data_IF_523039530456
#
_entry.id   IF_523039530456
#
_cell.length_a   1.000
_cell.length_b   1.000
_cell.length_c   1.000
_cell.angle_alpha   90.00
_cell.angle_beta   90.00
_cell.angle_gamma   90.00
#
_symmetry.space_group_name_H-M   'P 1'
#
loop_
_entity.id
_entity.type
_entity.pdbx_description
1 polymer ?
#
# COMPACT_ATOMS: atom_id res chain seq x y z
N UNK A 1 -6.98 8.93 12.14
CA UNK A 1 -6.70 7.48 12.27
C UNK A 1 -6.16 6.72 11.30
N UNK A 2 -6.72 6.61 9.96
CA UNK A 2 -5.64 6.29 8.94
C UNK A 2 -4.24 6.45 8.44
N UNK A 3 -3.59 7.69 8.49
CA UNK A 3 -2.56 8.07 8.50
C UNK A 3 -1.75 7.24 9.54
N UNK A 4 -2.26 8.09 10.61
CA UNK A 4 -1.47 6.76 11.99
C UNK A 4 -1.20 5.53 11.71
N UNK A 5 -2.49 4.23 11.38
CA UNK A 5 -2.00 3.12 11.33
C UNK A 5 -1.13 2.69 10.37
N UNK A 6 -1.30 3.42 9.17
CA UNK A 6 -0.30 2.87 8.14
C UNK A 6 1.01 3.29 8.12
N UNK A 7 1.24 4.74 9.32
CA UNK A 7 2.69 5.33 9.47
C UNK A 7 2.87 3.75 10.96
N UNK A 8 2.49 3.51 11.77
CA UNK A 8 2.85 2.79 12.70
C UNK A 8 3.35 1.56 11.39
N UNK A 9 1.97 0.57 10.93
CA UNK A 9 1.91 -0.31 10.08
C UNK A 9 3.67 -0.41 9.35
N UNK A 10 4.01 0.69 8.51
CA UNK A 10 5.02 0.58 7.77
C UNK A 10 6.00 0.78 8.73
N UNK A 11 6.29 1.48 9.63
CA UNK A 11 7.58 1.27 10.75
C UNK A 11 7.87 0.24 11.56
N UNK A 12 6.73 -0.71 12.02
CA UNK A 12 6.97 -1.80 12.29
C UNK A 12 7.08 -2.55 11.19
N UNK A 13 7.10 -2.88 10.29
CA UNK A 13 7.50 -3.47 8.84
C UNK A 13 9.23 -3.32 8.60
N UNK A 14 9.63 -2.05 8.88
CA UNK A 14 10.77 -1.81 8.11
C UNK A 14 11.78 -1.92 9.60
N UNK A 15 11.19 -2.21 10.87
CA UNK A 15 11.80 -2.42 11.93
C UNK A 15 11.91 -4.22 11.87
N UNK A 16 10.20 -5.01 11.78
CA UNK A 16 10.63 -6.37 11.73
C UNK A 16 11.49 -6.67 10.76
N UNK A 17 11.65 -6.40 9.09
CA UNK A 17 12.30 -6.76 7.86
C UNK A 17 13.69 -6.24 8.18
N UNK A 18 14.40 -5.43 8.79
CA UNK A 18 15.53 -4.11 8.47
C UNK A 18 16.43 -5.02 7.96
N UNK A 19 16.58 -6.36 8.61
CA UNK A 19 17.46 -7.43 8.02
C UNK A 19 16.88 -8.33 6.20
N UNK A 20 16.08 -7.89 6.23
CA UNK A 20 15.60 -9.34 5.00
C UNK A 20 14.70 -8.12 4.11
N UNK A 21 15.30 -7.49 2.97
CA UNK A 21 14.33 -6.25 2.26
C UNK A 21 13.26 -7.25 1.70
N UNK A 22 13.63 -8.49 0.85
CA UNK A 22 12.57 -9.36 0.33
C UNK A 22 11.60 -9.00 1.00
N UNK A 23 11.34 -10.13 2.32
CA UNK A 23 10.42 -10.09 2.77
C UNK A 23 9.61 -8.67 2.87
N UNK A 24 10.55 -7.97 3.23
CA UNK A 24 9.77 -6.56 3.77
C UNK A 24 9.20 -6.10 2.49
N UNK A 25 9.64 -6.14 1.36
CA UNK A 25 8.90 -6.08 0.12
C UNK A 25 7.45 -6.79 0.11
N UNK A 26 8.02 -7.99 -0.06
CA UNK A 26 7.21 -9.15 0.33
C UNK A 26 5.34 -8.73 1.16
N UNK A 27 6.12 -8.29 2.66
CA UNK A 27 4.31 -7.62 3.20
C UNK A 27 4.25 -6.44 3.23
N UNK A 28 5.09 -5.43 2.23
CA UNK A 28 4.09 -4.60 1.80
C UNK A 28 3.00 -4.37 0.63
N UNK A 29 3.92 -5.32 -0.26
CA UNK A 29 2.84 -5.91 -1.64
C UNK A 29 1.50 -6.55 -1.52
N UNK A 30 1.62 -7.15 0.06
CA UNK A 30 -0.06 -7.91 0.25
C UNK A 30 -0.99 -6.71 1.31
N UNK A 31 0.00 -5.56 1.72
CA UNK A 31 -0.93 -4.33 2.14
C UNK A 31 -1.71 -3.81 1.43
N UNK A 32 -1.19 -3.99 0.12
CA UNK A 32 -1.62 -2.69 -0.99
C UNK A 32 -3.07 -3.08 -1.29
N UNK A 33 -3.72 -4.07 -1.09
CA UNK A 33 -4.98 -4.69 -1.49
C UNK A 33 -5.90 -3.55 -0.04
N UNK A 34 -5.43 -3.80 1.00
CA UNK A 34 -6.01 -3.10 1.92
C UNK A 34 -5.58 -1.64 2.06
N UNK A 35 -4.50 -1.08 1.51
CA UNK A 35 -4.72 0.36 1.66
C UNK A 35 -5.65 1.12 0.63
N UNK A 36 -5.52 0.37 -0.51
CA UNK A 36 -6.25 0.77 -1.94
C UNK A 36 -8.01 0.82 -1.23
N UNK A 37 -8.61 -0.66 -1.04
CA UNK A 37 -9.78 -0.53 -0.46
C UNK A 37 -10.11 0.64 0.42
N UNK A 38 -9.03 1.24 1.97
CA UNK A 38 -9.30 1.79 2.67
C UNK A 38 -9.62 3.64 1.90
N UNK A 39 -8.39 3.43 0.98
CA UNK A 39 -8.34 5.04 0.23
C UNK A 39 -9.92 5.66 -0.52
N UNK A 40 -9.92 4.24 -1.38
CA UNK A 40 -11.57 4.57 -2.44
C UNK A 40 -12.15 4.58 -1.11
N UNK A 41 -12.61 4.44 0.15
CA UNK A 41 -13.78 4.51 1.00
C UNK A 41 -13.74 6.14 1.54
N UNK A 42 -12.81 6.51 0.73
CA UNK A 42 -12.68 8.33 1.35
C UNK A 42 -13.55 9.35 0.77
N UNK A 43 -14.46 9.91 1.73
CA UNK A 43 -15.36 11.65 1.58
C UNK A 43 -14.29 12.25 0.50
N UNK A 44 -15.11 13.04 0.28
CA UNK A 44 -14.60 14.18 -0.45
C UNK A 44 -13.89 15.25 0.56
N UNK A 45 -14.67 14.91 1.60
CA UNK A 45 -14.18 16.26 2.82
C UNK A 45 -13.15 15.57 3.14
N UNK A 46 -12.28 14.25 3.61
CA UNK A 46 -11.47 13.48 3.51
C UNK A 46 -10.07 13.85 2.87
N UNK A 47 -10.55 13.57 1.48
CA UNK A 47 -9.51 14.33 0.39
C UNK A 47 -9.27 15.44 0.20
N UNK A 48 -10.44 16.58 0.50
CA UNK A 48 -10.03 17.90 1.16
C UNK A 48 -8.82 18.02 1.89
N UNK A 49 -9.20 17.58 3.21
CA UNK A 49 -8.32 17.51 4.38
C UNK A 49 -7.18 16.94 4.32
N UNK A 50 -6.60 15.92 3.65
CA UNK A 50 -5.84 15.34 3.01
C UNK A 50 -4.98 16.42 2.25
N UNK A 51 -5.44 16.97 1.18
CA UNK A 51 -5.14 17.92 0.41
C UNK A 51 -4.12 19.60 1.03
N UNK A 52 -4.93 19.92 1.94
CA UNK A 52 -4.84 21.28 3.04
C UNK A 52 -3.24 20.22 3.82
N UNK A 53 -3.08 19.65 4.16
CA UNK A 53 -2.22 18.53 4.85
C UNK A 53 -0.74 18.48 4.35
N UNK A 54 -1.37 17.79 3.09
CA UNK A 54 -0.39 17.01 2.58
C UNK A 54 -0.40 16.94 0.62
N UNK A 55 -0.36 18.18 0.47
CA UNK A 55 -0.77 19.10 -0.68
C UNK A 55 -0.13 18.06 -1.88
N UNK A 56 1.30 17.49 -1.68
CA UNK A 56 2.42 17.58 -2.72
C UNK A 56 1.81 15.82 -2.76
N UNK A 57 1.89 14.90 -1.72
CA UNK A 57 1.26 13.19 -1.61
C UNK A 57 0.32 13.47 -2.52
N UNK A 58 -0.90 14.39 -1.75
CA UNK A 58 -2.39 14.33 -2.64
C UNK A 58 -2.31 14.54 -4.20
N UNK A 59 -1.29 15.22 -4.26
CA UNK A 59 -1.16 15.76 -6.19
C UNK A 59 -0.72 14.41 -6.83
N UNK A 60 0.40 13.95 -6.30
CA UNK A 60 0.98 12.67 -6.81
C UNK A 60 0.07 12.02 -6.61
N UNK A 61 -0.78 11.55 -5.91
CA UNK A 61 -1.67 10.37 -5.91
C UNK A 61 -2.66 10.81 -7.04
N UNK A 62 -3.32 11.47 -7.33
CA UNK A 62 -4.42 12.27 -8.02
C UNK A 62 -4.05 11.72 -9.36
N UNK A 63 -2.07 12.21 -9.73
CA UNK A 63 -1.28 12.29 -11.11
C UNK A 63 -1.53 11.16 -11.42
N UNK A 64 -1.24 9.82 -10.20
CA UNK A 64 -1.21 8.77 -10.46
C UNK A 64 -2.50 7.49 -10.46
N UNK A 65 -3.38 8.23 -10.24
CA UNK A 65 -4.79 7.34 -9.49
C UNK A 65 -4.81 6.61 -11.05
N UNK A 66 -5.01 6.40 -12.03
CA UNK A 66 -5.12 5.47 -12.90
C UNK A 66 -4.07 4.68 -13.05
N UNK A 67 -2.68 4.69 -12.94
CA UNK A 67 -2.10 3.95 -12.70
C UNK A 67 -2.19 2.77 -11.58
N UNK A 68 -2.18 3.26 -10.23
CA UNK A 68 -2.46 3.19 -9.32
C UNK A 68 -3.67 2.13 -9.22
N UNK A 69 -4.25 2.32 -10.12
CA UNK A 69 -5.67 1.02 -10.35
C UNK A 69 -5.53 0.08 -11.32
N UNK A 70 -4.52 0.22 -12.26
CA UNK A 70 -4.08 -0.59 -12.75
C UNK A 70 -3.23 -1.46 -12.34
N UNK A 71 -2.41 -0.89 -11.70
CA UNK A 71 -1.20 -1.70 -10.65
C UNK A 71 -2.12 -2.55 -9.63
N UNK A 72 -3.27 -2.03 -9.07
CA UNK A 72 -4.05 -2.71 -7.84
C UNK A 72 -4.34 -3.84 -8.38
N UNK A 73 -5.22 -3.88 -9.70
CA UNK A 73 -5.87 -5.50 -10.64
C UNK A 73 -4.71 -5.77 -11.05
N UNK A 74 -3.70 -5.42 -11.08
CA UNK A 74 -3.10 -6.49 -11.92
C UNK A 74 -2.58 -7.05 -10.34
N UNK A 75 -2.33 -6.73 -9.40
CA UNK A 75 -2.23 -7.55 -7.60
C UNK A 75 -2.84 -8.55 -7.56
N UNK A 76 -4.27 -7.79 -7.54
CA UNK A 76 -5.32 -8.97 -7.67
C UNK A 76 -5.49 -9.89 -8.68
N UNK A 77 -4.97 -9.70 -9.95
CA UNK A 77 -4.96 -11.18 -10.73
C UNK A 77 -3.90 -11.66 -10.91
N UNK A 78 -2.69 -11.36 -9.98
CA UNK A 78 -1.98 -12.41 -9.63
C UNK A 78 -2.33 -13.80 -8.40
N UNK A 79 -1.55 -14.54 -9.00
CA UNK A 79 -2.18 -16.26 -8.46
C UNK A 79 -1.73 -15.70 -7.10
N UNK A 80 -2.64 -16.06 -5.67
CA UNK A 80 -2.49 -16.00 -4.24
C UNK A 80 -1.29 -17.57 -4.13
N UNK A 81 0.14 -16.83 -4.58
CA UNK A 81 0.93 -17.34 -4.79
C UNK A 81 1.02 -18.26 -3.08
N UNK A 82 0.75 -19.12 -2.74
CA UNK A 82 1.36 -19.79 -1.26
C UNK A 82 2.79 -20.02 -1.96
N UNK A 83 3.66 -18.91 -1.63
CA UNK A 83 5.03 -19.07 -1.63
C UNK A 83 6.14 -19.74 -0.94
N UNK A 84 4.95 -20.75 -0.33
CA UNK A 84 5.62 -21.59 0.98
C UNK A 84 6.78 -22.51 0.17
N UNK A 85 6.42 -23.02 -1.14
CA UNK A 85 7.11 -23.92 -1.78
C UNK A 85 7.65 -23.08 -2.96
N UNK A 86 9.16 -22.83 -2.09
CA UNK A 86 10.48 -23.08 -2.93
C UNK A 86 10.68 -24.19 -4.13
N UNK A 87 10.62 -24.26 -5.45
CA UNK A 87 10.78 -25.07 -6.15
C UNK A 87 12.01 -25.40 -6.43
N UNK A 88 13.33 -24.73 -5.64
CA UNK A 88 14.76 -24.63 -6.01
C UNK A 88 15.23 -25.23 -3.99
N UNK A 89 14.35 -25.98 -3.33
CA UNK A 89 14.48 -26.79 -1.63
C UNK A 89 15.01 -28.20 -1.83
#
# INVERSE_FOLDING_TARGET
>A
EFLAKWEKTWFTNVQQYSGDKKAFFKQMIELIPQLMEEVQGFSEETWKSLEAQFPEQTAAWKDNEDRLKQFYEFIKSLPKQDLAEDPEA
#
